data_IF_775773634009
#
_entry.id   IF_775773634009
#
_cell.length_a   1.000
_cell.length_b   1.000
_cell.length_c   1.000
_cell.angle_alpha   90.00
_cell.angle_beta   90.00
_cell.angle_gamma   90.00
#
_symmetry.space_group_name_H-M   'P 1'
#
loop_
_entity.id
_entity.type
_entity.pdbx_description
1 polymer ?
#
# COMPACT_ATOMS: atom_id res chain seq x y z
N UNK A 1 -3.50 27.68 9.76
CA UNK A 1 -2.81 25.77 10.54
C UNK A 1 -3.57 24.94 10.58
N UNK A 2 -4.90 25.41 11.58
CA UNK A 2 -5.91 24.50 11.71
C UNK A 2 -5.80 23.29 11.45
N UNK A 3 -6.76 23.91 9.69
CA UNK A 3 -7.13 22.54 9.25
C UNK A 3 -6.30 21.49 8.60
N UNK A 4 -5.36 21.96 7.89
CA UNK A 4 -4.07 20.76 7.95
C UNK A 4 -3.70 19.73 8.82
N UNK A 5 -3.79 20.07 10.04
CA UNK A 5 -3.79 19.50 10.81
C UNK A 5 -4.70 18.74 11.58
N UNK A 6 -5.77 18.68 11.57
CA UNK A 6 -7.16 18.37 11.46
C UNK A 6 -7.19 16.97 9.88
N UNK A 7 -6.91 17.42 8.80
CA UNK A 7 -6.39 16.38 7.46
C UNK A 7 -5.61 15.29 7.71
N UNK A 8 -4.64 15.67 8.58
CA UNK A 8 -3.81 14.19 8.92
C UNK A 8 -3.83 13.30 9.52
N UNK A 9 -5.33 13.95 10.38
CA UNK A 9 -5.66 13.07 11.77
C UNK A 9 -6.30 12.31 10.86
N UNK A 10 -7.47 13.10 10.22
CA UNK A 10 -8.60 12.14 9.57
C UNK A 10 -7.80 10.78 9.02
N UNK A 11 -6.93 11.11 7.87
CA UNK A 11 -6.42 10.05 7.04
C UNK A 11 -5.58 8.87 8.03
N UNK A 12 -4.95 9.00 9.02
CA UNK A 12 -4.11 8.23 10.01
C UNK A 12 -5.87 7.45 10.82
N UNK A 13 -6.48 7.94 11.21
CA UNK A 13 -7.87 7.20 11.85
C UNK A 13 -8.21 6.23 10.65
N UNK A 14 -8.71 6.85 9.83
CA UNK A 14 -9.22 6.11 8.39
C UNK A 14 -7.96 5.13 8.40
N UNK A 15 -7.10 4.74 8.63
CA UNK A 15 -6.08 3.50 8.50
C UNK A 15 -6.11 2.83 9.42
N UNK A 16 -6.16 3.44 10.55
CA UNK A 16 -6.45 2.62 11.77
C UNK A 16 -7.22 2.28 11.75
N UNK A 17 -8.32 2.60 11.38
CA UNK A 17 -9.90 1.82 11.22
C UNK A 17 -10.16 0.95 10.24
N UNK A 18 -8.93 0.91 9.08
CA UNK A 18 -8.91 0.03 7.90
C UNK A 18 -7.98 -1.25 8.63
N UNK A 19 -7.45 -1.32 9.49
CA UNK A 19 -6.39 -2.13 9.88
C UNK A 19 -7.02 -2.74 11.13
N UNK A 20 -7.86 -2.14 11.90
CA UNK A 20 -8.59 -2.60 13.07
C UNK A 20 -9.92 -3.49 12.96
N UNK A 21 -9.92 -3.25 11.34
CA UNK A 21 -11.08 -4.41 10.81
C UNK A 21 -10.71 -5.48 10.17
N UNK A 22 -9.56 -5.70 9.96
CA UNK A 22 -8.54 -7.31 9.52
C UNK A 22 -8.94 -8.13 10.88
N UNK A 23 -8.71 -9.55 10.27
CA UNK A 23 -8.90 -10.25 11.16
C UNK A 23 -7.18 -10.92 11.10
N UNK A 24 -6.58 -10.58 11.94
CA UNK A 24 -5.33 -10.44 12.19
C UNK A 24 -4.89 -10.20 13.72
N UNK A 25 -4.15 -10.86 14.21
CA UNK A 25 -3.60 -11.09 15.80
C UNK A 25 -3.46 -9.88 16.45
N UNK A 26 -3.72 -9.57 17.55
CA UNK A 26 -3.96 -8.93 18.63
C UNK A 26 -2.92 -8.11 18.65
N UNK A 27 -1.52 -8.82 18.54
CA UNK A 27 -0.05 -7.92 18.76
C UNK A 27 0.24 -7.69 17.51
N UNK A 28 -0.46 -7.79 16.19
CA UNK A 28 -0.01 -6.63 15.36
C UNK A 28 -0.72 -5.27 15.19
N UNK A 29 -2.20 -5.58 15.58
CA UNK A 29 -3.31 -4.36 15.79
C UNK A 29 -2.73 -3.26 16.75
N UNK A 30 -2.15 -3.74 17.55
CA UNK A 30 -1.07 -3.25 19.15
C UNK A 30 0.17 -2.88 18.43
N UNK A 31 0.46 -3.32 17.44
CA UNK A 31 2.01 -3.02 16.77
C UNK A 31 1.79 -1.56 15.48
N UNK A 32 0.62 -2.02 15.04
CA UNK A 32 -0.12 -0.29 14.18
C UNK A 32 -0.45 0.10 14.92
N UNK A 33 -1.23 0.51 16.18
CA UNK A 33 -1.67 1.38 17.51
C UNK A 33 -0.76 2.20 18.01
N UNK A 34 0.26 1.32 17.92
CA UNK A 34 1.26 1.90 18.89
C UNK A 34 2.30 2.61 17.95
N UNK A 35 3.07 1.48 17.29
CA UNK A 35 4.71 1.64 16.75
C UNK A 35 4.29 2.39 15.13
N UNK A 36 3.63 2.28 14.66
CA UNK A 36 3.29 2.36 13.13
C UNK A 36 2.86 4.04 13.54
N UNK A 37 2.00 4.06 14.36
CA UNK A 37 1.33 5.58 14.60
C UNK A 37 2.40 6.24 14.88
N UNK A 38 3.08 5.61 15.76
CA UNK A 38 4.42 6.75 16.54
C UNK A 38 5.39 7.22 15.39
N UNK A 39 5.69 6.05 14.50
CA UNK A 39 6.54 6.30 12.90
C UNK A 39 6.08 7.06 12.03
N UNK A 40 4.93 7.26 11.83
CA UNK A 40 4.21 7.86 10.88
C UNK A 40 3.95 9.85 11.61
N UNK A 41 3.84 10.06 13.03
CA UNK A 41 3.27 11.14 13.46
C UNK A 41 3.52 12.02 13.05
N UNK A 42 2.89 13.20 12.74
CA UNK A 42 3.20 14.04 11.80
C UNK A 42 2.88 13.96 10.72
N UNK A 43 3.82 12.96 10.11
CA UNK A 43 3.57 12.33 8.50
C UNK A 43 1.85 13.32 8.02
N UNK A 44 1.74 13.86 6.40
CA UNK A 44 0.85 14.46 6.06
C UNK A 44 0.41 12.76 4.90
N UNK A 45 -0.65 11.84 5.53
CA UNK A 45 -0.81 10.74 4.71
C UNK A 45 -2.00 11.54 3.78
N UNK A 46 -1.74 11.07 2.62
CA UNK A 46 -2.46 11.15 1.30
C UNK A 46 -3.57 10.30 1.29
N UNK A 47 -3.22 8.56 1.57
CA UNK A 47 -4.14 7.57 1.04
C UNK A 47 -3.28 6.26 2.22
N UNK A 48 -3.93 5.01 2.01
CA UNK A 48 -3.23 4.17 2.01
C UNK A 48 -4.22 2.48 1.93
N UNK A 49 -3.40 1.69 1.73
CA UNK A 49 -4.01 0.13 1.20
C UNK A 49 -3.40 -0.43 2.24
N UNK A 50 -3.83 -2.04 2.43
CA UNK A 50 -4.20 -2.73 3.18
C UNK A 50 -4.48 -4.13 2.30
N UNK A 51 -3.18 -4.88 3.08
CA UNK A 51 -3.44 -6.88 2.74
C UNK A 51 -4.37 -7.07 3.46
N UNK A 52 -5.64 -7.23 3.01
CA UNK A 52 -6.39 -8.49 4.57
C UNK A 52 -5.75 -9.87 4.40
N UNK A 53 -5.45 -10.57 4.06
CA UNK A 53 -4.45 -11.52 3.86
C UNK A 53 -3.59 -11.39 4.83
N UNK A 54 -2.06 -10.44 4.90
CA UNK A 54 -0.77 -10.37 5.27
C UNK A 54 -1.29 -9.44 6.78
N UNK A 55 -2.23 -8.55 6.75
CA UNK A 55 -1.71 -7.09 7.25
C UNK A 55 -1.21 -6.31 6.56
N UNK A 56 -0.44 -6.53 5.98
CA UNK A 56 0.85 -5.76 5.32
C UNK A 56 0.27 -4.44 4.81
N UNK A 57 0.57 -3.09 5.12
CA UNK A 57 0.04 -1.96 4.44
C UNK A 57 0.90 -0.86 4.12
N UNK A 58 0.43 -0.02 2.83
CA UNK A 58 1.03 0.99 2.71
C UNK A 58 0.60 2.09 2.59
N UNK A 59 1.57 3.01 2.93
CA UNK A 59 0.95 4.19 3.26
C UNK A 59 1.20 5.45 2.55
N UNK A 60 0.43 6.30 2.01
CA UNK A 60 0.92 6.92 0.62
C UNK A 60 1.10 8.52 1.51
N UNK A 61 2.66 9.17 1.52
CA UNK A 61 3.01 10.27 1.50
C UNK A 61 3.14 11.30 0.52
N UNK A 62 3.55 12.29 1.07
CA UNK A 62 3.45 13.85 -0.55
C UNK A 62 4.70 13.11 -0.98
N UNK A 63 5.70 12.40 -0.67
CA UNK A 63 7.11 12.28 -1.49
C UNK A 63 7.36 10.87 -1.17
N UNK A 64 6.89 9.95 -0.34
CA UNK A 64 7.42 8.98 -0.26
C UNK A 64 6.24 7.45 0.27
N UNK A 65 6.09 6.62 0.06
CA UNK A 65 5.29 5.90 0.81
C UNK A 65 6.21 4.80 2.08
N UNK A 66 5.29 4.17 3.28
CA UNK A 66 6.01 3.32 4.08
C UNK A 66 5.20 2.70 4.10
N UNK A 67 5.74 1.14 3.77
CA UNK A 67 5.60 -0.09 4.16
C UNK A 67 5.66 -0.70 5.19
N UNK A 68 4.84 -1.02 5.76
CA UNK A 68 4.63 -2.14 6.82
C UNK A 68 3.99 -2.96 6.90
N UNK A 69 4.92 -4.56 7.60
CA UNK A 69 4.67 -5.85 7.18
C UNK A 69 4.70 -6.23 8.62
N UNK A 70 3.47 -6.53 9.21
CA UNK A 70 3.38 -6.83 10.88
C UNK A 70 3.68 -8.16 11.41
N UNK A 71 3.90 -8.81 10.11
CA UNK A 71 4.72 -10.45 11.03
C UNK A 71 6.48 -10.48 11.00
N UNK A 72 6.95 -9.73 10.78
CA UNK A 72 8.44 -9.15 10.65
C UNK A 72 8.80 -7.59 11.42
N UNK A 73 6.94 -7.43 11.74
CA UNK A 73 7.59 -5.86 12.33
C UNK A 73 8.83 -4.82 11.95
N UNK A 74 8.26 -4.88 10.64
CA UNK A 74 8.83 -4.12 9.45
C UNK A 74 8.67 -3.09 9.14
N UNK A 75 9.02 -1.81 9.38
CA UNK A 75 8.78 -0.46 8.71
C UNK A 75 9.54 0.00 7.58
N UNK A 76 9.39 0.00 6.19
CA UNK A 76 10.55 1.05 5.56
C UNK A 76 9.71 1.56 4.69
N UNK A 77 10.43 2.66 4.36
CA UNK A 77 10.22 4.29 3.46
C UNK A 77 10.83 4.14 2.14
N UNK A 78 10.28 4.16 1.14
CA UNK A 78 10.20 4.40 -0.12
C UNK A 78 10.16 5.80 -0.86
N UNK A 79 11.38 6.81 -0.99
CA UNK A 79 11.05 7.55 -1.85
C UNK A 79 10.27 7.46 -3.14
N UNK A 80 9.38 8.45 -3.36
CA UNK A 80 8.15 8.22 -4.77
C UNK A 80 9.42 8.02 -5.93
N UNK A 81 10.01 8.77 -6.08
CA UNK A 81 11.33 9.21 -7.47
C UNK A 81 11.76 7.80 -7.79
N UNK A 82 12.02 7.10 -6.37
CA UNK A 82 12.76 5.34 -6.98
C UNK A 82 11.68 4.54 -7.38
N UNK A 83 10.40 5.02 -7.14
CA UNK A 83 9.09 3.60 -7.30
C UNK A 83 8.91 3.92 -8.53
N UNK A 84 8.83 2.33 -9.12
CA UNK A 84 8.15 2.23 -10.51
C UNK A 84 6.61 1.45 -10.13
N UNK A 85 6.00 1.57 -11.09
CA UNK A 85 4.06 1.20 -11.12
C UNK A 85 4.59 0.37 -12.51
N UNK A 86 4.16 -0.96 -13.04
CA UNK A 86 4.32 -2.34 -13.68
C UNK A 86 2.41 -2.53 -13.35
N UNK A 87 2.44 -2.82 -14.64
CA UNK A 87 0.54 -3.26 -14.86
C UNK A 87 0.88 -4.20 -16.11
N UNK A 88 0.47 -5.49 -15.75
CA UNK A 88 0.48 -6.77 -17.08
C UNK A 88 -1.09 -6.74 -17.12
N UNK A 89 -1.44 -6.62 -18.18
CA UNK A 89 -2.70 -7.50 -18.75
C UNK A 89 -2.73 -8.59 -19.44
N UNK A 90 -2.47 -9.93 -18.77
CA UNK A 90 -3.01 -11.05 -19.85
C UNK A 90 -4.06 -11.31 -20.61
N UNK A 91 -5.13 -10.73 -20.22
CA UNK A 91 -6.01 -10.98 -21.34
C UNK A 91 -5.34 -10.30 -22.68
N UNK A 92 -4.29 -9.59 -23.26
CA UNK A 92 -3.67 -9.45 -24.34
C UNK A 92 -2.47 -9.83 -24.81
N UNK A 93 -1.44 -10.00 -23.53
CA UNK A 93 -0.54 -10.30 -23.28
C UNK A 93 -0.06 -12.00 -23.33
N UNK A 94 -1.13 -12.47 -23.51
CA UNK A 94 -1.14 -14.06 -23.60
C UNK A 94 -1.42 -14.80 -22.42
N UNK A 95 -2.77 -15.59 -22.76
CA UNK A 95 -2.92 -16.06 -21.12
C UNK A 95 -1.61 -16.68 -20.27
N UNK A 96 -1.39 -16.47 -19.40
CA UNK A 96 -0.73 -17.33 -18.15
C UNK A 96 -1.26 -19.02 -17.88
N UNK A 97 -0.66 -19.98 -17.50
CA UNK A 97 -1.24 -21.10 -17.48
C UNK A 97 -1.70 -21.40 -15.98
N UNK A 98 -1.78 -20.41 -15.24
CA UNK A 98 -2.00 -20.11 -13.93
C UNK A 98 -3.26 -19.41 -13.83
N UNK A 99 -3.52 -19.16 -15.02
CA UNK A 99 -5.41 -18.46 -15.03
C UNK A 99 -5.31 -16.83 -14.47
N UNK A 100 -3.98 -16.40 -14.20
CA UNK A 100 -3.90 -14.56 -14.07
C UNK A 100 -4.39 -14.07 -15.00
N UNK A 101 -5.16 -13.19 -14.43
CA UNK A 101 -6.31 -12.04 -15.49
C UNK A 101 -5.08 -10.80 -15.82
N UNK A 102 -4.95 -10.17 -14.34
CA UNK A 102 -4.23 -8.68 -14.56
C UNK A 102 -3.24 -9.20 -13.71
N UNK A 103 -1.91 -8.18 -13.07
CA UNK A 103 -1.55 -7.68 -12.08
C UNK A 103 -0.84 -6.34 -12.09
N UNK A 104 -0.77 -5.64 -10.92
CA UNK A 104 0.17 -4.49 -11.15
C UNK A 104 1.17 -4.39 -9.78
N UNK A 105 1.84 -4.03 -9.83
CA UNK A 105 3.04 -4.02 -8.73
C UNK A 105 3.52 -2.64 -8.74
N UNK A 106 3.65 -2.31 -7.43
CA UNK A 106 4.61 -0.97 -7.23
C UNK A 106 5.95 -1.67 -6.74
N UNK A 107 7.17 -1.07 -7.24
CA UNK A 107 8.23 -2.13 -7.27
C UNK A 107 9.26 -0.29 -7.19
N UNK A 108 10.03 -0.95 -6.29
CA UNK A 108 11.45 -0.27 -5.76
C UNK A 108 12.80 -0.95 -5.48
N UNK A 109 14.07 -0.13 -5.65
CA UNK A 109 15.07 -0.91 -5.33
C UNK A 109 15.82 -0.18 -4.79
N UNK A 110 16.41 -1.06 -3.28
CA UNK A 110 17.19 -0.22 -2.42
C UNK A 110 18.25 -0.41 -2.22
N UNK A 111 20.05 0.17 -2.36
CA UNK A 111 20.84 -0.67 -2.04
C UNK A 111 21.35 -2.24 -1.18
N UNK A 112 20.01 -2.37 -0.54
CA UNK A 112 20.65 -3.35 1.02
C UNK A 112 19.41 -3.96 0.73
N UNK A 113 19.51 -4.97 -0.45
CA UNK A 113 18.14 -5.87 -0.73
C UNK A 113 16.90 -5.74 0.08
N UNK A 114 16.76 -4.35 0.63
CA UNK A 114 15.21 -4.40 1.02
C UNK A 114 14.62 -3.40 -0.27
N UNK A 115 13.68 -4.27 -1.09
CA UNK A 115 12.73 -3.68 -2.37
C UNK A 115 11.52 -3.75 -1.80
N UNK A 116 10.66 -2.50 -2.10
CA UNK A 116 9.13 -2.17 -2.33
C UNK A 116 8.78 -3.35 -3.35
N UNK A 117 8.26 -4.32 -3.15
CA UNK A 117 7.36 -5.22 -3.98
C UNK A 117 5.37 -5.43 -3.28
N UNK A 118 4.80 -4.31 -3.93
CA UNK A 118 3.80 -4.39 -3.38
C UNK A 118 2.55 -4.41 -4.66
N UNK A 119 2.39 -5.78 -4.80
CA UNK A 119 1.47 -6.37 -5.74
C UNK A 119 0.17 -6.58 -4.98
N UNK A 120 -1.08 -6.53 -6.46
CA UNK A 120 -2.23 -6.42 -6.70
C UNK A 120 -2.91 -7.12 -7.48
N UNK A 121 -2.87 -8.79 -7.63
CA UNK A 121 -3.42 -9.24 -8.91
C UNK A 121 -4.77 -10.19 -8.64
N UNK A 122 -5.38 -10.18 -9.90
CA UNK A 122 -7.19 -11.19 -9.64
C UNK A 122 -6.55 -12.29 -10.89
N UNK A 123 -7.68 -13.21 -10.85
CA UNK A 123 -7.99 -14.14 -11.66
C UNK A 123 -9.23 -14.44 -12.07
N UNK A 124 -9.83 -13.38 -12.20
CA UNK A 124 -11.81 -13.06 -12.39
C UNK A 124 -11.68 -11.72 -13.56
N UNK A 125 -11.76 -11.69 -14.60
CA UNK A 125 -12.54 -10.53 -15.42
C UNK A 125 -12.67 -9.21 -14.93
N UNK A 126 -14.12 -9.96 -13.70
CA UNK A 126 -15.10 -9.08 -13.32
C UNK A 126 -14.02 -8.66 -12.11
N UNK A 127 -12.87 -8.90 -11.27
CA UNK A 127 -12.11 -8.13 -10.45
C UNK A 127 -10.98 -7.29 -10.98
N UNK A 128 -10.87 -7.10 -12.35
CA UNK A 128 -9.92 -6.58 -13.22
C UNK A 128 -10.56 -4.57 -12.54
N UNK A 129 -11.42 -4.03 -12.75
CA UNK A 129 -11.83 -2.59 -12.05
C UNK A 129 -11.33 -2.45 -10.49
N UNK A 130 -11.46 -3.67 -9.71
CA UNK A 130 -10.80 -2.93 -8.62
C UNK A 130 -8.88 -2.90 -8.78
N UNK A 131 -8.43 -4.12 -9.52
CA UNK A 131 -7.25 -3.69 -9.93
C UNK A 131 -7.04 -2.48 -10.57
N UNK A 132 -7.43 -1.83 -11.32
CA UNK A 132 -7.43 -0.74 -12.11
C UNK A 132 -7.92 0.40 -11.18
N UNK A 133 -8.72 0.21 -10.33
CA UNK A 133 -9.19 1.48 -9.32
C UNK A 133 -7.90 1.86 -8.22
N UNK A 134 -7.25 0.63 -7.77
CA UNK A 134 -5.82 0.74 -7.31
C UNK A 134 -4.95 1.47 -7.87
N UNK A 135 -4.57 0.85 -9.57
CA UNK A 135 -3.68 1.18 -10.32
C UNK A 135 -3.64 3.24 -10.84
N UNK A 136 -5.00 3.38 -11.06
CA UNK A 136 -6.06 4.80 -11.27
C UNK A 136 -4.84 5.84 -9.89
N UNK A 137 -5.10 5.30 -8.56
CA UNK A 137 -4.64 5.74 -7.39
C UNK A 137 -3.42 5.76 -7.45
N UNK A 138 -2.59 4.77 -7.42
CA UNK A 138 -0.76 4.73 -7.79
C UNK A 138 -0.99 5.64 -8.51
N UNK A 139 -1.37 5.50 -9.69
CA UNK A 139 -0.58 6.99 -10.88
C UNK A 139 -0.80 7.79 -10.72
N UNK A 140 -1.89 8.26 -10.57
CA UNK A 140 -2.49 9.76 -10.12
C UNK A 140 -1.14 10.31 -8.57
N UNK A 141 -1.29 9.75 -8.19
CA UNK A 141 0.10 9.68 -6.43
C UNK A 141 1.40 9.91 -7.05
N UNK A 142 2.03 9.10 -8.43
CA UNK A 142 3.06 9.01 -8.98
C UNK A 142 3.38 10.14 -9.48
N UNK A 143 2.34 10.74 -10.26
CA UNK A 143 2.54 12.08 -10.83
C UNK A 143 2.17 13.25 -10.24
N UNK A 144 1.82 13.38 -9.19
CA UNK A 144 1.93 14.74 -8.34
C UNK A 144 3.38 15.45 -7.95
#
# INVERSE_FOLDING_TARGET
MTNESTYSNEHLQAFLDSVSNLSIEHKFQEWYSVEVAAAIDGCKIQGHEVNPDTGSSLIFLRKSVVLCVPEKGHIAHYPRHLIHCFIDDFRHNGKKDDGLVMRAELFSISPSEEQLGWEIQCRSEREVPEVQSSVSRWLQWLNE
#
